data_IF_315184656243
#
_entry.id   IF_315184656243
#
_cell.length_a   1.000
_cell.length_b   1.000
_cell.length_c   1.000
_cell.angle_alpha   90.00
_cell.angle_beta   90.00
_cell.angle_gamma   90.00
#
_symmetry.space_group_name_H-M   'P 1'
#
loop_
_entity.id
_entity.type
_entity.pdbx_description
1 polymer ?
#
# COMPACT_ATOMS: atom_id res chain seq x y z
N UNK A 1 9.67 -0.45 32.27
CA UNK A 1 9.61 -1.01 30.80
C UNK A 1 8.65 -0.11 30.13
N UNK A 2 7.27 0.73 30.44
CA UNK A 2 6.49 1.58 30.45
C UNK A 2 7.45 3.05 29.40
N UNK A 3 8.34 3.70 30.05
CA UNK A 3 9.13 4.82 29.79
C UNK A 3 9.49 4.60 28.81
N UNK A 4 10.15 3.50 28.82
CA UNK A 4 11.41 3.08 27.61
C UNK A 4 10.86 2.67 26.17
N UNK A 5 8.94 2.35 26.10
CA UNK A 5 8.39 2.30 25.08
C UNK A 5 7.96 3.36 24.33
N UNK A 6 7.70 4.33 25.84
CA UNK A 6 6.83 5.72 25.28
C UNK A 6 8.04 6.43 24.62
N UNK A 7 9.36 6.50 25.20
CA UNK A 7 10.58 7.00 24.47
C UNK A 7 10.67 6.33 23.23
N UNK A 8 11.06 5.60 22.75
CA UNK A 8 11.03 4.70 21.58
C UNK A 8 9.66 4.98 20.41
N UNK A 9 8.44 5.66 20.90
CA UNK A 9 7.58 5.78 20.30
C UNK A 9 8.38 7.23 19.82
N UNK A 10 7.91 7.64 20.80
CA UNK A 10 8.41 9.24 20.72
C UNK A 10 9.83 9.83 19.76
N UNK A 11 10.46 8.77 19.44
CA UNK A 11 11.55 8.96 18.75
C UNK A 11 11.19 8.24 17.05
N UNK A 12 10.26 7.35 16.97
CA UNK A 12 9.90 7.01 16.07
C UNK A 12 8.93 8.35 15.38
N UNK A 13 8.30 8.89 16.39
CA UNK A 13 7.29 10.10 15.62
C UNK A 13 8.21 11.35 15.18
N UNK A 14 9.18 11.56 15.98
CA UNK A 14 10.27 12.21 15.12
C UNK A 14 11.47 11.83 13.98
N UNK A 15 11.05 10.79 13.80
CA UNK A 15 11.44 10.34 12.08
C UNK A 15 11.38 10.37 11.18
N UNK A 16 12.21 10.64 9.73
CA UNK A 16 11.59 10.93 8.40
C UNK A 16 11.04 9.32 8.11
N UNK A 17 9.75 9.14 7.61
CA UNK A 17 9.61 7.41 7.12
C UNK A 17 10.22 7.50 5.45
N UNK A 18 10.55 8.42 5.55
CA UNK A 18 11.39 8.11 3.63
C UNK A 18 12.69 7.81 3.90
N UNK A 19 13.65 8.22 4.96
CA UNK A 19 15.14 7.92 5.35
C UNK A 19 15.34 7.33 6.29
N UNK A 20 14.71 7.31 7.20
CA UNK A 20 14.28 6.52 8.53
C UNK A 20 15.18 6.92 9.93
N UNK A 21 15.86 8.65 9.46
CA UNK A 21 16.45 8.86 10.13
C UNK A 21 16.08 10.63 11.04
N UNK A 22 16.09 11.27 11.91
CA UNK A 22 15.39 12.10 12.55
C UNK A 22 15.01 13.04 11.17
N UNK A 23 13.93 13.94 11.02
CA UNK A 23 13.51 14.80 10.41
C UNK A 23 14.50 15.99 10.71
N UNK A 24 15.06 16.42 9.68
CA UNK A 24 15.95 17.16 8.89
C UNK A 24 14.66 18.18 7.66
N UNK A 25 15.21 19.62 8.85
CA UNK A 25 14.00 20.78 7.66
C UNK A 25 12.49 20.09 7.61
N UNK A 26 11.82 19.97 8.98
CA UNK A 26 10.83 19.10 8.21
C UNK A 26 9.66 19.30 7.89
N UNK A 27 8.89 18.80 7.09
CA UNK A 27 7.61 19.74 6.65
C UNK A 27 6.52 19.16 6.56
N UNK A 28 5.60 19.56 6.87
CA UNK A 28 3.92 19.16 6.82
C UNK A 28 3.41 18.58 6.15
N UNK A 29 2.84 17.65 5.24
CA UNK A 29 1.69 17.64 4.47
C UNK A 29 0.16 17.68 4.59
N UNK A 30 -0.89 18.34 4.28
CA UNK A 30 -1.79 18.29 4.03
C UNK A 30 -2.93 17.14 4.85
N UNK A 31 -2.55 16.36 4.47
CA UNK A 31 -2.52 14.81 5.49
C UNK A 31 -2.29 14.73 6.67
N UNK A 32 -1.00 16.30 7.15
CA UNK A 32 -0.64 15.76 8.78
C UNK A 32 0.44 14.56 8.85
N UNK A 33 1.00 14.30 7.70
CA UNK A 33 2.32 13.53 7.59
C UNK A 33 3.34 14.93 7.47
N UNK A 34 4.68 14.06 8.23
CA UNK A 34 5.85 14.84 8.16
C UNK A 34 7.17 14.31 7.55
N UNK A 35 7.79 15.41 6.73
CA UNK A 35 9.01 14.42 5.89
C UNK A 35 10.02 15.79 6.19
N UNK A 36 11.33 14.92 6.06
CA UNK A 36 12.39 15.88 5.64
C UNK A 36 12.16 16.65 4.67
N UNK A 37 12.36 17.91 4.24
CA UNK A 37 11.80 18.74 2.78
C UNK A 37 12.64 17.71 1.66
N UNK A 38 14.12 17.45 1.50
CA UNK A 38 14.41 17.15 0.63
C UNK A 38 13.86 15.55 0.02
N UNK A 39 13.54 15.16 1.69
CA UNK A 39 13.20 13.46 1.07
C UNK A 39 11.74 13.77 -0.25
N UNK A 40 10.88 14.49 0.26
CA UNK A 40 9.31 14.88 -0.51
C UNK A 40 9.50 15.02 -1.35
N UNK A 41 10.34 16.41 -1.40
CA UNK A 41 11.03 16.96 -3.20
C UNK A 41 11.26 15.76 -4.45
N UNK A 42 12.52 15.12 -3.64
CA UNK A 42 13.22 13.93 -4.28
C UNK A 42 11.98 12.94 -4.50
N UNK A 43 10.77 12.84 -3.92
CA UNK A 43 10.08 11.57 -4.17
C UNK A 43 8.99 12.20 -4.80
N UNK A 44 8.72 13.78 -5.25
CA UNK A 44 7.79 14.35 -5.86
C UNK A 44 8.41 14.92 -7.44
N UNK A 45 9.83 14.20 -7.53
CA UNK A 45 10.57 15.18 -8.57
C UNK A 45 10.16 14.87 -10.15
N UNK A 46 9.58 13.54 -10.64
CA UNK A 46 9.47 13.43 -11.78
C UNK A 46 7.75 13.40 -12.01
N UNK A 47 6.86 14.26 -11.00
CA UNK A 47 5.22 14.51 -10.67
C UNK A 47 5.17 15.52 -11.33
N UNK A 48 3.62 15.36 -12.17
CA UNK A 48 3.47 16.67 -12.69
C UNK A 48 1.61 16.71 -12.30
N UNK A 49 1.39 17.75 -11.59
CA UNK A 49 -0.12 17.98 -10.93
C UNK A 49 -0.45 17.22 -9.58
N UNK A 50 0.17 15.98 -9.67
CA UNK A 50 -0.18 15.13 -8.90
C UNK A 50 1.01 14.56 -7.91
N UNK A 51 0.57 14.80 -6.59
CA UNK A 51 1.75 15.05 -5.36
C UNK A 51 0.88 13.60 -4.20
N UNK A 52 0.90 12.76 -4.41
CA UNK A 52 0.42 11.83 -3.08
C UNK A 52 1.73 11.69 -2.07
N UNK A 53 1.23 11.96 -0.68
CA UNK A 53 1.76 11.46 0.63
C UNK A 53 2.09 10.08 0.44
N UNK A 54 3.35 10.07 0.63
CA UNK A 54 4.51 8.31 0.51
C UNK A 54 3.79 7.67 1.82
N UNK A 55 2.86 8.12 2.77
CA UNK A 55 2.36 7.26 3.95
C UNK A 55 0.96 6.94 3.78
N UNK A 56 0.34 7.81 3.25
CA UNK A 56 -1.67 7.35 3.39
C UNK A 56 -2.11 7.85 1.91
N UNK A 57 -1.23 8.20 0.97
CA UNK A 57 -1.61 8.20 -0.30
C UNK A 57 -2.50 9.44 -1.13
N UNK A 58 -2.99 10.06 0.08
CA UNK A 58 -4.14 11.22 -0.05
C UNK A 58 -3.05 12.40 -0.93
N UNK A 59 -3.78 13.04 -1.58
CA UNK A 59 -3.41 14.16 -2.48
C UNK A 59 -3.05 15.13 -1.99
N UNK A 60 -1.80 15.41 -1.90
CA UNK A 60 -1.63 17.17 -1.59
C UNK A 60 -1.44 18.23 -2.71
N UNK A 61 -2.32 19.14 -2.37
CA UNK A 61 -2.53 20.21 -3.62
C UNK A 61 -0.98 20.47 -4.34
N UNK A 62 -0.59 20.75 -3.22
CA UNK A 62 0.83 22.14 -3.65
C UNK A 62 2.19 21.34 -3.14
N UNK A 63 2.78 21.35 -4.24
CA UNK A 63 4.52 21.00 -4.00
C UNK A 63 4.95 21.90 -3.00
N UNK A 64 4.46 23.63 -2.83
CA UNK A 64 5.34 24.09 -1.96
C UNK A 64 5.07 24.15 -0.40
N UNK A 65 5.34 23.10 0.33
CA UNK A 65 5.31 22.37 1.60
C UNK A 65 6.38 23.56 2.36
N UNK A 66 5.53 24.21 3.29
CA UNK A 66 5.98 24.92 4.12
C UNK A 66 7.00 24.10 5.19
N UNK A 67 7.75 24.53 5.93
CA UNK A 67 8.52 23.79 6.89
C UNK A 67 7.84 24.25 7.92
N UNK A 68 7.88 23.31 9.15
CA UNK A 68 7.10 23.53 10.47
C UNK A 68 8.95 23.68 11.40
N UNK A 69 8.80 24.33 11.28
CA UNK A 69 9.48 25.09 12.25
C UNK A 69 9.45 24.51 13.74
N UNK A 70 8.24 24.50 14.38
CA UNK A 70 8.26 23.89 15.62
C UNK A 70 8.32 22.43 15.89
N UNK A 71 8.18 21.76 14.72
CA UNK A 71 8.04 20.02 14.72
C UNK A 71 9.91 20.13 15.07
N UNK A 72 10.82 21.26 14.06
CA UNK A 72 12.25 21.22 14.00
C UNK A 72 12.83 21.41 15.53
N UNK A 73 12.00 22.52 15.85
CA UNK A 73 12.54 22.52 17.42
C UNK A 73 12.44 21.14 18.56
N UNK A 74 11.06 20.70 18.14
CA UNK A 74 11.01 19.45 18.81
C UNK A 74 11.97 18.19 18.57
N UNK A 75 12.07 18.08 17.12
CA UNK A 75 13.02 16.94 16.90
C UNK A 75 14.02 17.41 17.56
N UNK A 76 14.76 18.35 17.65
CA UNK A 76 16.28 19.06 18.47
C UNK A 76 15.99 18.16 19.94
N UNK A 77 14.79 18.64 20.76
CA UNK A 77 14.58 17.78 22.09
C UNK A 77 14.53 16.70 22.06
N UNK A 78 13.98 16.06 21.55
CA UNK A 78 13.91 14.34 21.04
C UNK A 78 14.84 13.62 20.59
N UNK A 79 16.15 14.41 19.80
CA UNK A 79 17.34 14.11 20.15
C UNK A 79 18.00 13.97 20.88
N UNK A 80 17.81 15.02 22.02
CA UNK A 80 18.13 15.42 23.11
C UNK A 80 17.90 14.09 24.72
N UNK A 81 17.09 13.57 24.31
CA UNK A 81 16.37 12.06 25.40
C UNK A 81 17.40 10.91 25.11
N UNK A 82 17.36 10.66 26.36
CA UNK A 82 18.50 9.14 26.22
C UNK A 82 18.14 8.09 25.23
N UNK A 83 18.62 8.20 24.07
CA UNK A 83 18.41 7.33 23.16
C UNK A 83 19.20 6.21 22.96
N UNK A 84 18.48 5.23 23.29
CA UNK A 84 19.06 3.53 23.12
C UNK A 84 19.61 3.73 21.90
N UNK A 85 19.45 4.68 20.72
CA UNK A 85 19.93 4.25 19.31
C UNK A 85 21.42 5.52 19.50
N UNK A 86 21.57 6.60 20.03
CA UNK A 86 23.01 7.28 20.78
C UNK A 86 24.25 6.54 21.10
N UNK A 87 24.27 5.36 21.65
CA UNK A 87 25.47 4.63 21.60
C UNK A 87 26.23 4.14 20.78
N UNK A 88 25.58 4.94 19.50
CA UNK A 88 26.36 4.37 17.94
C UNK A 88 26.91 5.78 17.56
N UNK A 89 27.33 6.72 18.31
CA UNK A 89 27.90 7.49 17.45
C UNK A 89 28.88 6.77 16.74
N UNK A 90 29.41 6.92 15.08
CA UNK A 90 29.94 7.09 14.60
C UNK A 90 31.31 6.52 14.98
N UNK A 91 32.06 5.58 15.45
CA UNK A 91 33.00 4.99 15.82
C UNK A 91 32.33 3.30 15.25
N UNK A 92 33.34 2.93 13.94
CA UNK A 92 33.39 1.44 13.93
C UNK A 92 33.48 0.63 15.39
N UNK A 93 33.07 0.30 16.11
CA UNK A 93 32.99 -0.27 16.99
C UNK A 93 32.24 -1.45 16.79
N UNK A 94 33.16 -2.45 16.16
CA UNK A 94 33.02 -4.12 15.94
C UNK A 94 32.47 -4.72 17.04
N UNK A 95 31.45 -5.44 16.20
CA UNK A 95 30.62 -6.26 17.44
C UNK A 95 31.50 -7.06 18.24
N UNK A 96 31.12 -7.38 20.00
CA UNK A 96 31.92 -7.95 20.25
C UNK A 96 31.19 -9.23 20.72
N UNK A 97 31.61 -10.38 21.05
CA UNK A 97 30.57 -11.51 21.45
C UNK A 97 30.53 -11.57 23.14
N UNK A 98 29.60 -11.52 23.47
CA UNK A 98 29.32 -11.50 25.03
C UNK A 98 30.11 -12.12 25.70
N UNK A 99 30.23 -14.06 25.38
CA UNK A 99 31.00 -14.83 25.91
C UNK A 99 32.58 -14.71 25.69
N UNK A 100 33.51 -14.08 25.12
CA UNK A 100 34.61 -14.47 24.57
C UNK A 100 35.48 -13.03 24.28
N UNK A 101 34.47 -11.75 24.68
CA UNK A 101 34.59 -10.40 24.22
C UNK A 101 35.54 -10.38 22.87
N UNK A 102 35.52 -11.02 21.85
CA UNK A 102 36.19 -11.49 20.79
C UNK A 102 35.53 -10.49 19.65
N UNK A 103 35.79 -9.81 18.27
CA UNK A 103 35.52 -9.06 17.62
C UNK A 103 34.18 -10.94 17.32
N UNK A 104 32.89 -10.45 16.72
CA UNK A 104 31.93 -11.47 15.65
C UNK A 104 32.45 -10.97 14.20
N UNK A 105 33.09 -12.17 13.76
CA UNK A 105 33.65 -11.70 11.84
C UNK A 105 33.03 -12.58 11.45
N UNK A 106 32.16 -14.20 12.10
CA UNK A 106 31.74 -15.25 11.51
C UNK A 106 30.03 -15.02 10.90
N UNK A 107 29.72 -15.73 10.30
CA UNK A 107 28.07 -16.03 10.13
C UNK A 107 27.76 -17.61 10.06
N UNK A 108 27.03 -17.70 10.54
CA UNK A 108 25.97 -18.84 10.81
C UNK A 108 25.32 -19.09 9.73
N UNK A 109 25.36 -20.00 8.44
CA UNK A 109 24.01 -19.88 7.56
C UNK A 109 23.06 -20.58 8.28
N UNK A 110 23.53 -21.64 9.37
CA UNK A 110 22.08 -22.37 9.54
C UNK A 110 21.45 -21.79 10.50
N UNK A 111 22.38 -21.21 11.59
CA UNK A 111 21.38 -20.83 12.91
C UNK A 111 21.08 -18.76 12.52
N UNK A 112 21.48 -19.05 11.40
CA UNK A 112 21.61 -16.92 11.60
C UNK A 112 22.16 -16.01 12.90
N UNK A 113 23.21 -16.55 13.44
CA UNK A 113 24.49 -16.08 14.22
C UNK A 113 25.44 -15.54 13.96
N UNK A 114 26.27 -14.51 14.46
CA UNK A 114 26.90 -14.07 14.08
C UNK A 114 28.21 -14.06 15.19
N UNK A 115 29.00 -15.01 14.98
CA UNK A 115 30.31 -15.74 16.20
C UNK A 115 31.09 -14.96 15.79
N UNK A 116 31.98 -15.05 17.12
CA UNK A 116 33.57 -14.74 17.36
C UNK A 116 34.73 -16.00 16.92
N UNK A 117 36.04 -15.78 16.42
CA UNK A 117 36.49 -17.08 16.26
C UNK A 117 36.38 -18.06 17.36
N UNK A 118 36.63 -18.18 18.53
CA UNK A 118 36.19 -19.08 19.70
C UNK A 118 35.10 -19.81 19.89
N UNK A 119 33.82 -18.88 19.47
CA UNK A 119 32.72 -19.35 19.60
C UNK A 119 32.86 -20.81 18.59
N UNK A 120 33.69 -20.84 17.57
CA UNK A 120 33.58 -22.04 16.31
C UNK A 120 33.99 -23.31 17.43
N UNK A 121 35.17 -23.28 18.32
CA UNK A 121 36.05 -24.06 18.83
C UNK A 121 34.99 -24.27 20.16
N UNK A 122 34.05 -23.48 20.88
CA UNK A 122 33.36 -24.05 21.95
C UNK A 122 32.25 -24.11 22.12
N UNK A 123 31.30 -24.47 20.76
CA UNK A 123 29.46 -24.26 20.79
C UNK A 123 29.51 -25.51 19.92
N UNK A 124 28.36 -25.36 19.86
CA UNK A 124 27.18 -26.28 19.18
C UNK A 124 27.63 -26.34 17.05
N UNK A 125 28.04 -25.00 17.11
CA UNK A 125 28.47 -24.67 15.55
C UNK A 125 29.61 -25.46 15.00
N UNK A 126 30.16 -26.17 15.52
CA UNK A 126 31.80 -26.77 15.33
C UNK A 126 31.41 -27.71 13.63
N UNK A 127 30.15 -27.92 13.41
CA UNK A 127 29.91 -28.56 11.72
C UNK A 127 29.07 -27.76 10.99
N UNK A 128 28.89 -26.54 11.64
CA UNK A 128 27.96 -25.53 10.40
C UNK A 128 29.05 -25.02 9.73
N UNK A 129 28.27 -24.72 8.18
CA UNK A 129 29.28 -23.81 7.60
C UNK A 129 29.23 -22.09 8.12
N UNK A 130 30.06 -21.86 8.43
CA UNK A 130 30.92 -20.35 8.90
C UNK A 130 31.37 -19.46 7.36
N UNK A 131 30.82 -18.81 7.44
CA UNK A 131 30.96 -17.60 6.07
C UNK A 131 31.46 -16.32 6.44
N UNK A 132 32.92 -15.35 6.42
CA UNK A 132 32.80 -14.19 6.64
C UNK A 132 31.42 -13.37 7.06
N UNK A 133 31.01 -12.55 8.03
CA UNK A 133 30.22 -11.65 8.17
C UNK A 133 30.27 -10.85 6.74
N UNK A 134 31.48 -10.04 6.12
CA UNK A 134 31.57 -8.61 4.79
C UNK A 134 30.45 -9.93 3.99
N UNK A 135 31.00 -11.43 3.75
CA UNK A 135 30.79 -12.26 2.61
C UNK A 135 29.10 -12.27 3.13
N UNK A 136 28.35 -12.75 3.99
CA UNK A 136 27.45 -13.30 3.88
C UNK A 136 26.73 -11.72 3.78
N UNK A 137 27.18 -11.06 4.46
CA UNK A 137 26.33 -9.84 3.96
C UNK A 137 26.46 -9.15 3.13
N UNK A 138 27.26 -9.46 1.82
CA UNK A 138 27.17 -8.70 0.61
C UNK A 138 26.33 -9.94 -0.17
N UNK A 139 26.33 -11.24 0.12
CA UNK A 139 25.53 -12.39 -0.56
C UNK A 139 23.44 -11.54 0.29
N UNK A 140 23.53 -11.51 1.58
CA UNK A 140 22.22 -11.69 1.76
C UNK A 140 21.30 -9.91 1.20
N UNK A 141 22.71 -8.88 0.74
CA UNK A 141 22.57 -7.38 0.11
C UNK A 141 21.57 -7.92 -1.18
N UNK A 142 22.75 -8.93 -2.04
CA UNK A 142 22.19 -8.86 -3.31
C UNK A 142 21.04 -10.07 -3.53
N UNK A 143 20.62 -10.89 -2.40
CA UNK A 143 19.45 -11.87 -2.58
C UNK A 143 18.43 -10.85 -2.47
N UNK A 144 18.37 -10.03 -1.38
CA UNK A 144 17.80 -8.99 -1.13
C UNK A 144 16.94 -8.26 -2.26
N UNK A 145 18.23 -7.76 -2.88
CA UNK A 145 17.89 -6.66 -3.86
C UNK A 145 17.38 -7.35 -5.09
N UNK A 146 17.74 -8.92 -5.74
CA UNK A 146 16.94 -9.60 -6.75
C UNK A 146 15.96 -9.83 -6.24
N UNK A 147 15.43 -10.06 -4.49
CA UNK A 147 13.96 -10.39 -4.38
C UNK A 147 12.52 -9.13 -5.13
N UNK A 148 13.65 -7.80 -4.44
CA UNK A 148 12.99 -6.30 -4.40
C UNK A 148 12.86 -6.28 -6.04
N UNK A 149 13.50 -6.31 -6.83
CA UNK A 149 13.18 -6.17 -8.53
C UNK A 149 12.22 -6.86 -9.18
N UNK A 150 12.24 -8.66 -8.27
CA UNK A 150 11.12 -9.45 -8.73
C UNK A 150 9.82 -8.96 -8.03
N UNK A 151 9.47 -9.02 -7.05
CA UNK A 151 8.48 -8.09 -6.37
C UNK A 151 8.01 -7.24 -6.92
N UNK A 152 8.93 -6.45 -7.84
CA UNK A 152 8.38 -4.74 -8.22
C UNK A 152 8.04 -5.15 -9.99
N UNK A 153 8.44 -5.90 -10.40
CA UNK A 153 7.65 -6.45 -11.72
C UNK A 153 6.50 -7.32 -11.99
N UNK A 154 6.46 -8.03 -10.44
CA UNK A 154 5.13 -8.90 -10.13
C UNK A 154 3.81 -7.48 -10.08
N UNK A 155 4.57 -6.99 -9.13
CA UNK A 155 3.15 -5.62 -8.89
C UNK A 155 2.92 -4.74 -10.14
N UNK A 156 4.02 -4.27 -11.50
CA UNK A 156 3.37 -3.45 -12.43
C UNK A 156 2.75 -4.17 -13.05
N UNK A 157 3.19 -5.89 -13.63
CA UNK A 157 2.42 -6.94 -14.08
C UNK A 157 1.24 -6.90 -13.38
N UNK A 158 0.28 -7.25 -12.59
CA UNK A 158 -0.38 -7.22 -11.41
C UNK A 158 -1.27 -5.62 -12.01
N UNK A 159 -0.96 -4.73 -12.07
CA UNK A 159 -1.45 -3.18 -12.31
C UNK A 159 -2.07 -3.19 -13.58
N UNK A 160 -1.08 -3.72 -14.57
CA UNK A 160 -1.11 -3.84 -16.18
C UNK A 160 -2.46 -4.52 -16.58
N UNK A 161 -2.49 -5.81 -16.13
CA UNK A 161 -3.59 -6.87 -16.03
C UNK A 161 -4.94 -6.29 -14.90
N UNK A 162 -4.95 -5.44 -13.86
CA UNK A 162 -5.70 -5.00 -13.41
C UNK A 162 -6.55 -3.69 -14.38
N UNK A 163 -5.76 -2.91 -14.99
CA UNK A 163 -6.47 -1.57 -16.24
C UNK A 163 -6.59 -2.55 -17.34
N UNK A 164 -6.32 -3.59 -17.73
CA UNK A 164 -6.91 -4.70 -18.51
C UNK A 164 -8.30 -5.04 -18.28
N UNK A 165 -8.48 -5.34 -17.33
CA UNK A 165 -9.54 -6.11 -16.72
C UNK A 165 -10.72 -5.06 -16.37
N UNK A 166 -10.71 -3.59 -16.16
CA UNK A 166 -10.95 -2.44 -15.76
C UNK A 166 -11.60 -2.09 -17.06
N UNK A 167 -10.86 -1.90 -18.26
CA UNK A 167 -11.38 -1.65 -19.68
C UNK A 167 -12.18 -2.76 -19.95
N UNK A 168 -11.98 -3.79 -20.13
CA UNK A 168 -13.14 -4.83 -20.63
C UNK A 168 -14.56 -4.61 -20.01
N UNK A 169 -14.11 -4.16 -18.76
CA UNK A 169 -15.36 -4.72 -17.84
C UNK A 169 -16.51 -3.12 -18.56
N UNK A 170 -15.89 -2.11 -18.69
CA UNK A 170 -16.29 -1.01 -19.38
C UNK A 170 -16.90 -1.21 -20.60
N UNK A 171 -15.67 -2.05 -21.71
CA UNK A 171 -16.62 -1.85 -23.07
C UNK A 171 -18.02 -3.11 -22.75
N UNK A 172 -17.81 -3.99 -22.04
CA UNK A 172 -18.92 -5.06 -21.78
C UNK A 172 -20.38 -3.89 -21.21
N UNK A 173 -19.63 -3.40 -20.33
CA UNK A 173 -20.82 -2.67 -19.69
C UNK A 173 -21.55 -1.72 -20.87
N UNK A 174 -20.80 -1.10 -21.84
CA UNK A 174 -21.00 0.00 -23.07
C UNK A 174 -21.95 -1.16 -24.07
N UNK A 175 -21.65 -2.07 -24.38
CA UNK A 175 -22.24 -3.05 -24.99
C UNK A 175 -24.16 -3.27 -24.74
N UNK A 176 -23.31 -3.67 -23.18
CA UNK A 176 -24.86 -3.60 -22.63
C UNK A 176 -26.31 -2.39 -22.89
N UNK A 177 -25.63 -1.79 -22.29
CA UNK A 177 -26.43 -0.13 -22.27
C UNK A 177 -26.45 -0.38 -24.29
N UNK A 178 -26.19 -0.14 -24.81
CA UNK A 178 -26.20 -0.30 -26.32
C UNK A 178 -27.32 -1.31 -26.72
N UNK A 179 -27.20 -2.32 -26.29
CA UNK A 179 -28.34 -3.56 -26.61
C UNK A 179 -29.34 -3.08 -26.26
N UNK A 180 -29.70 -2.49 -24.62
CA UNK A 180 -30.67 -2.18 -23.55
C UNK A 180 -31.16 -0.82 -24.74
N UNK A 181 -30.65 0.21 -24.88
CA UNK A 181 -31.21 1.59 -25.86
C UNK A 181 -31.78 1.12 -27.08
N UNK A 182 -31.33 -0.14 -27.91
CA UNK A 182 -31.79 -0.55 -29.34
C UNK A 182 -33.33 -1.26 -28.70
N UNK A 183 -33.49 -2.03 -27.88
CA UNK A 183 -34.31 -2.75 -27.28
C UNK A 183 -35.37 -1.97 -26.93
N UNK A 184 -35.22 -0.95 -25.73
CA UNK A 184 -35.99 0.95 -25.98
C UNK A 184 -36.65 1.40 -26.85
N UNK A 185 -35.79 1.11 -28.02
CA UNK A 185 -36.52 2.09 -29.33
C UNK A 185 -37.62 1.09 -30.10
N UNK A 186 -36.95 -0.16 -29.92
CA UNK A 186 -38.32 -1.25 -30.46
C UNK A 186 -38.95 -0.98 -30.05
N UNK A 187 -39.52 -1.43 -28.74
CA UNK A 187 -40.67 -1.49 -27.79
C UNK A 187 -41.13 0.12 -28.02
N UNK A 188 -40.50 1.22 -27.76
CA UNK A 188 -41.35 2.41 -28.19
C UNK A 188 -41.94 2.90 -29.14
N UNK A 189 -40.67 1.89 -30.60
CA UNK A 189 -41.87 1.76 -31.55
C UNK A 189 -43.15 1.12 -31.71
N UNK A 190 -42.80 -0.08 -31.59
CA UNK A 190 -43.91 -1.03 -30.98
C UNK A 190 -45.27 -0.35 -30.45
N UNK A 191 -45.06 0.14 -29.41
CA UNK A 191 -46.08 1.13 -28.97
C UNK A 191 -46.72 1.89 -29.45
N UNK A 192 -45.57 2.97 -30.26
CA UNK A 192 -46.67 3.76 -31.39
C UNK A 192 -47.39 3.07 -32.51
N UNK A 193 -47.10 1.57 -32.71
CA UNK A 193 -47.90 1.58 -33.37
C UNK A 193 -48.99 0.71 -33.30
N UNK A 194 -48.89 0.19 -32.29
CA UNK A 194 -50.14 -0.29 -31.09
C UNK A 194 -51.15 1.16 -30.81
N UNK A 195 -50.63 2.56 -30.83
CA UNK A 195 -51.63 3.29 -30.34
C UNK A 195 -52.10 4.25 -31.39
N UNK A 196 -51.69 3.92 -32.82
CA UNK A 196 -51.62 4.68 -33.85
C UNK A 196 -52.25 4.21 -35.01
N UNK A 197 -52.12 2.68 -35.15
CA UNK A 197 -52.71 1.97 -35.58
C UNK A 197 -53.96 1.28 -35.48
N UNK A 198 -54.13 1.01 -34.21
CA UNK A 198 -55.31 -0.11 -34.28
C UNK A 198 -55.67 0.32 -32.44
N UNK A 199 -56.55 1.61 -32.63
CA UNK A 199 -56.53 1.93 -31.18
C UNK A 199 -58.09 1.13 -30.06
N UNK A 200 -58.74 0.48 -31.29
CA UNK A 200 -60.04 0.00 -30.43
C UNK A 200 -59.63 -1.48 -30.01
N UNK A 201 -58.62 -2.16 -30.85
CA UNK A 201 -57.82 -3.75 -30.99
C UNK A 201 -57.09 -3.70 -29.42
N UNK A 202 -56.49 -2.30 -29.64
CA UNK A 202 -55.30 -2.48 -28.42
C UNK A 202 -55.97 -2.38 -26.80
N UNK A 203 -57.12 -1.43 -27.01
CA UNK A 203 -58.54 -1.78 -25.77
C UNK A 203 -58.87 -3.16 -25.39
N UNK A 204 -59.38 -3.82 -26.36
CA UNK A 204 -59.52 -5.38 -26.45
C UNK A 204 -58.72 -6.11 -25.26
N UNK A 205 -57.36 -5.90 -25.84
CA UNK A 205 -56.49 -6.97 -25.88
C UNK A 205 -55.73 -6.59 -24.45
N UNK A 206 -56.14 -4.99 -23.90
CA UNK A 206 -55.56 -5.21 -22.52
C UNK A 206 -56.91 -5.31 -21.52
N UNK A 207 -57.79 -5.22 -21.83
CA UNK A 207 -59.30 -5.82 -21.56
C UNK A 207 -58.96 -7.34 -20.90
N UNK A 208 -58.80 -7.92 -21.88
CA UNK A 208 -58.44 -9.81 -22.07
C UNK A 208 -57.22 -10.04 -20.84
N UNK A 209 -56.26 -9.41 -20.93
CA UNK A 209 -55.00 -9.74 -20.37
C UNK A 209 -54.98 -9.22 -18.73
N UNK A 210 -55.45 -8.41 -18.48
CA UNK A 210 -55.76 -7.53 -17.30
C UNK A 210 -56.33 -8.51 -15.38
N UNK A 211 -57.02 -9.92 -16.41
CA UNK A 211 -57.25 -10.92 -15.02
C UNK A 211 -56.33 -11.74 -14.64
N UNK A 212 -55.21 -11.59 -16.03
CA UNK A 212 -54.08 -12.77 -16.09
C UNK A 212 -52.68 -12.13 -15.42
N UNK A 213 -52.70 -10.33 -15.75
CA UNK A 213 -51.50 -9.87 -14.96
C UNK A 213 -52.43 -9.98 -13.58
N UNK A 214 -53.08 -9.26 -13.13
CA UNK A 214 -53.30 -9.46 -11.68
C UNK A 214 -52.99 -11.08 -11.50
N UNK A 215 -53.07 -11.69 -11.80
CA UNK A 215 -52.73 -13.14 -11.47
C UNK A 215 -51.42 -13.53 -11.26
N UNK A 216 -50.82 -13.13 -12.00
CA UNK A 216 -49.00 -12.95 -11.90
C UNK A 216 -48.81 -12.11 -10.87
N UNK A 217 -49.02 -10.60 -10.73
CA UNK A 217 -48.87 -10.01 -9.32
C UNK A 217 -48.37 -10.42 -8.24
N UNK A 218 -50.57 -10.82 -8.27
CA UNK A 218 -50.63 -11.83 -6.53
C UNK A 218 -49.56 -12.84 -6.15
N UNK A 219 -49.41 -13.79 -7.17
CA UNK A 219 -48.68 -14.92 -7.22
C UNK A 219 -47.00 -14.50 -6.93
N UNK A 220 -46.64 -13.02 -7.68
CA UNK A 220 -45.58 -12.81 -7.14
C UNK A 220 -45.39 -11.95 -5.75
N UNK A 221 -46.52 -11.80 -5.24
CA UNK A 221 -46.48 -10.59 -4.24
C UNK A 221 -46.22 -11.78 -2.87
N UNK A 222 -46.31 -13.13 -2.96
CA UNK A 222 -46.38 -13.75 -2.20
C UNK A 222 -45.59 -14.43 -1.83
N UNK A 223 -44.41 -14.20 -2.30
CA UNK A 223 -42.37 -14.66 -2.40
C UNK A 223 -41.77 -13.70 -1.93
N UNK A 224 -42.60 -13.18 -0.94
CA UNK A 224 -41.36 -12.02 0.01
C UNK A 224 -41.95 -11.96 1.51
N UNK A 225 -42.31 -13.01 1.98
CA UNK A 225 -41.80 -13.57 3.40
C UNK A 225 -41.23 -14.51 3.52
N UNK A 226 -40.41 -15.06 4.50
CA UNK A 226 -39.10 -15.67 4.92
C UNK A 226 -38.46 -15.84 3.91
#
# INVERSE_FOLDING_TARGET
MAQAASLAQLQAEASCPICLDYLRDPVTTDCGHNFCHSCILQRWEDLQGDFPCPVCLQHCPDRSLRRNTQLCRMVDVVKQLPNTRRKRKRQEEKPLCEKHHQVLSLFCEEDLELLCPQCRVSSDHCDHPLVPMEQAAACHRKRLKDSIERLTKHLEEAYKALEMQVSKSYELMWEVENQKSKLQLEVEHMKSFWTTGHPDSSKSIIIESKPYLTHCISSLGTRTKF
#
